data_IF_990697023526
#
_entry.id   IF_990697023526
#
_cell.length_a   1.000
_cell.length_b   1.000
_cell.length_c   1.000
_cell.angle_alpha   90.00
_cell.angle_beta   90.00
_cell.angle_gamma   90.00
#
_symmetry.space_group_name_H-M   'P 1'
#
loop_
_entity.id
_entity.type
_entity.pdbx_description
1 polymer ?
#
# COMPACT_ATOMS: atom_id res chain seq x y z
N UNK A 1 14.87 0.65 10.05
CA UNK A 1 14.39 0.02 9.12
C UNK A 1 13.38 0.07 8.58
N UNK A 2 13.21 -0.03 7.06
CA UNK A 2 11.94 0.12 6.58
C UNK A 2 10.99 -0.50 6.64
N UNK A 3 10.08 -0.12 6.99
CA UNK A 3 8.32 -0.82 7.25
C UNK A 3 8.20 -1.36 6.16
N UNK A 4 7.50 -2.34 6.17
CA UNK A 4 6.39 -2.93 5.30
C UNK A 4 5.70 -3.74 5.38
N UNK A 5 4.39 -4.13 4.71
CA UNK A 5 2.99 -4.63 5.03
C UNK A 5 2.77 -5.92 4.18
N UNK A 6 1.89 -6.77 4.29
CA UNK A 6 1.85 -7.85 3.55
C UNK A 6 -0.06 -7.94 3.03
N UNK A 7 0.46 -7.62 1.71
CA UNK A 7 -1.22 -7.68 1.29
C UNK A 7 -1.65 -8.98 0.60
N UNK A 8 -2.99 -9.63 1.54
CA UNK A 8 -3.71 -10.99 0.58
C UNK A 8 -4.97 -10.94 -0.22
N UNK A 9 -4.28 -10.88 -1.69
CA UNK A 9 -5.05 -10.73 -3.12
C UNK A 9 -6.87 -11.98 -2.52
N UNK A 10 -7.79 -10.82 -3.25
CA UNK A 10 -9.18 -12.15 -3.47
C UNK A 10 -8.53 -13.05 -4.25
N UNK A 11 -8.56 -12.34 -5.26
CA UNK A 11 -7.98 -13.02 -6.79
C UNK A 11 -6.06 -13.19 -7.01
N UNK A 12 -5.86 -14.42 -7.48
CA UNK A 12 -4.43 -13.91 -7.92
C UNK A 12 -3.82 -13.70 -8.69
N UNK A 13 -2.93 -12.84 -8.69
CA UNK A 13 -2.75 -12.01 -10.49
C UNK A 13 -1.10 -12.41 -11.07
N UNK A 14 -1.56 -12.59 -12.02
CA UNK A 14 0.02 -12.79 -13.00
C UNK A 14 0.61 -11.73 -13.26
N UNK A 15 1.71 -11.91 -12.23
CA UNK A 15 3.65 -11.09 -12.92
C UNK A 15 4.36 -11.73 -13.52
N UNK A 16 4.12 -11.50 -14.92
CA UNK A 16 4.95 -12.33 -15.51
C UNK A 16 4.78 -13.72 -16.17
N UNK A 17 5.13 -14.81 -15.75
CA UNK A 17 4.54 -16.17 -15.42
C UNK A 17 4.87 -16.71 -14.12
N UNK A 18 4.54 -15.77 -13.25
CA UNK A 18 4.63 -16.26 -12.27
C UNK A 18 3.09 -15.61 -10.72
N UNK A 19 2.58 -16.72 -10.71
CA UNK A 19 0.70 -16.52 -9.65
C UNK A 19 1.20 -15.82 -8.81
N UNK A 20 0.91 -14.63 -8.17
CA UNK A 20 1.04 -14.29 -7.04
C UNK A 20 -0.85 -13.91 -5.88
N UNK A 21 -0.65 -14.53 -4.87
CA UNK A 21 -1.57 -14.14 -4.01
C UNK A 21 -1.24 -13.44 -2.83
N UNK A 22 -0.13 -13.27 -2.62
CA UNK A 22 -0.06 -11.74 -1.70
C UNK A 22 1.12 -11.04 -1.99
N UNK A 23 0.99 -10.09 -2.05
CA UNK A 23 1.96 -8.65 -2.86
C UNK A 23 2.93 -7.71 -1.08
N UNK A 24 3.87 -7.84 -1.13
CA UNK A 24 4.57 -7.03 0.08
C UNK A 24 4.62 -5.50 -0.66
N UNK A 25 4.38 -4.48 0.24
CA UNK A 25 4.30 -3.28 0.53
C UNK A 25 4.90 -2.48 1.20
N UNK A 26 6.42 -1.85 0.51
CA UNK A 26 6.84 -1.25 1.30
C UNK A 26 6.44 0.10 1.30
N UNK A 27 7.05 0.91 2.67
CA UNK A 27 6.78 2.38 3.45
C UNK A 27 7.64 3.05 2.02
N UNK A 28 6.36 3.86 1.56
CA UNK A 28 6.64 4.94 0.46
C UNK A 28 7.68 5.71 1.27
N UNK A 29 9.04 6.01 0.46
CA UNK A 29 9.94 6.96 0.31
C UNK A 29 9.30 8.73 -0.19
N UNK A 30 10.03 9.92 0.34
CA UNK A 30 9.63 11.00 -0.55
C UNK A 30 9.94 10.93 -1.83
N UNK A 31 11.37 10.16 -2.50
CA UNK A 31 11.63 10.06 -4.26
C UNK A 31 10.04 9.34 -4.37
N UNK A 32 9.32 8.46 -4.38
CA UNK A 32 8.66 7.59 -4.38
C UNK A 32 7.26 8.35 -4.96
N UNK A 33 6.80 9.20 -3.74
CA UNK A 33 5.74 10.57 -3.65
C UNK A 33 6.13 11.57 -4.80
N UNK A 34 6.95 12.01 -5.40
CA UNK A 34 7.57 13.01 -6.01
C UNK A 34 6.08 12.96 -7.14
N UNK A 35 5.72 14.29 -7.39
CA UNK A 35 4.55 13.74 -7.96
C UNK A 35 2.91 13.91 -7.97
N UNK A 36 3.36 13.01 -6.80
CA UNK A 36 1.81 12.79 -5.96
C UNK A 36 1.34 13.34 -4.85
N UNK A 37 -0.12 13.93 -4.62
CA UNK A 37 -0.72 14.49 -3.72
C UNK A 37 -0.85 13.52 -2.86
N UNK A 38 -0.09 14.22 -1.75
CA UNK A 38 -0.49 13.31 0.20
C UNK A 38 -1.78 13.05 -0.05
N UNK A 39 -2.34 14.28 0.05
CA UNK A 39 -3.58 14.35 0.17
C UNK A 39 -4.59 13.08 -0.19
N UNK A 40 -4.44 13.35 -1.97
CA UNK A 40 -5.26 12.62 -2.64
C UNK A 40 -4.85 10.70 -2.38
N UNK A 41 -3.24 10.41 -1.85
CA UNK A 41 -2.97 9.26 -1.17
C UNK A 41 -4.16 8.74 0.24
N UNK A 42 -3.69 9.65 0.87
CA UNK A 42 -4.44 10.05 2.16
C UNK A 42 -5.85 9.29 2.13
N UNK A 43 -6.81 9.42 1.09
CA UNK A 43 -8.08 9.51 0.82
C UNK A 43 -8.38 8.31 -0.32
N UNK A 44 -6.79 7.55 -0.94
CA UNK A 44 -7.07 6.52 -1.39
C UNK A 44 -7.74 6.28 -2.82
N UNK A 45 -7.50 8.15 -3.06
CA UNK A 45 -7.62 8.07 -4.46
C UNK A 45 -7.08 7.05 -5.83
N UNK A 46 -7.89 6.70 -6.45
CA UNK A 46 -7.05 5.70 -7.48
C UNK A 46 -6.15 5.93 -8.52
N UNK A 47 -6.12 7.34 -9.20
CA UNK A 47 -4.90 7.35 -10.02
C UNK A 47 -3.14 7.59 -9.10
N UNK A 48 -3.31 8.09 -8.26
CA UNK A 48 -2.19 7.85 -7.26
C UNK A 48 -1.51 7.01 -6.77
N UNK A 49 -2.48 5.95 -6.79
CA UNK A 49 -2.29 4.99 -6.15
C UNK A 49 -1.73 4.11 -7.25
N UNK A 50 -2.59 3.87 -8.31
CA UNK A 50 -1.83 3.01 -9.62
C UNK A 50 -0.41 3.61 -10.04
N UNK A 51 -0.04 5.20 -9.56
CA UNK A 51 1.18 5.19 -10.32
C UNK A 51 2.39 4.97 -9.07
N UNK A 52 1.65 5.22 -7.84
CA UNK A 52 2.55 4.58 -6.48
C UNK A 52 3.13 3.15 -6.54
N UNK A 53 2.02 2.25 -6.60
CA UNK A 53 2.13 0.80 -5.94
C UNK A 53 3.49 0.51 -7.04
N UNK A 54 3.84 0.46 -8.64
CA UNK A 54 4.42 -0.51 -9.17
C UNK A 54 5.85 0.35 -8.80
N UNK A 55 6.13 1.60 -7.96
CA UNK A 55 7.18 1.64 -6.97
C UNK A 55 7.35 1.24 -5.95
N UNK A 56 6.59 0.96 -4.90
CA UNK A 56 6.70 0.06 -3.42
C UNK A 56 6.15 -1.40 -3.33
N UNK A 57 5.80 -1.53 -4.62
CA UNK A 57 5.04 -3.36 -4.12
C UNK A 57 6.42 -4.43 -4.87
N UNK A 58 6.56 -5.48 -4.03
CA UNK A 58 6.92 -6.84 -4.52
C UNK A 58 6.29 -8.03 -4.71
N UNK A 59 6.42 -8.68 -6.02
CA UNK A 59 6.57 -8.21 -6.77
C UNK A 59 6.27 -6.89 -7.45
N UNK A 60 6.82 -6.45 -8.60
CA UNK A 60 6.48 -4.75 -9.06
C UNK A 60 5.08 -5.10 -9.88
N UNK A 61 3.98 -4.74 -9.30
CA UNK A 61 2.55 -4.38 -10.33
C UNK A 61 2.93 -3.47 -11.27
N UNK A 62 2.52 -3.67 -12.19
CA UNK A 62 2.34 -3.18 -13.43
C UNK A 62 1.09 -2.11 -12.94
N UNK A 63 1.07 -0.82 -14.03
CA UNK A 63 -0.01 -0.44 -13.79
C UNK A 63 -1.37 -1.07 -14.46
N UNK A 64 -1.08 -2.02 -15.52
CA UNK A 64 -1.99 -2.79 -16.15
C UNK A 64 -2.21 -3.45 -15.61
N UNK A 65 -1.47 -4.01 -14.49
CA UNK A 65 -2.33 -5.23 -13.50
C UNK A 65 -3.09 -4.69 -12.92
N UNK A 66 -2.68 -3.37 -11.85
CA UNK A 66 -3.29 -2.93 -11.08
C UNK A 66 -4.74 -2.45 -11.57
N UNK A 67 -4.87 -1.52 -12.74
CA UNK A 67 -5.85 -1.24 -13.29
C UNK A 67 -7.10 -2.49 -13.45
N UNK A 68 -6.65 -3.65 -13.84
CA UNK A 68 -7.54 -4.95 -14.18
C UNK A 68 -7.93 -5.72 -12.73
N UNK A 69 -7.30 -5.20 -11.27
CA UNK A 69 -7.32 -5.77 -9.55
C UNK A 69 -8.88 -5.69 -10.09
N UNK A 70 -9.38 -6.36 -9.21
CA UNK A 70 -10.92 -6.29 -8.13
C UNK A 70 -10.66 -5.14 -6.99
N UNK A 71 -11.81 -4.00 -7.32
CA UNK A 71 -12.10 -3.04 -6.54
C UNK A 71 -11.76 -3.25 -5.01
N UNK A 72 -11.88 -4.74 -4.40
CA UNK A 72 -11.66 -5.10 -3.14
C UNK A 72 -10.24 -5.10 -2.99
N UNK A 73 -9.42 -5.60 -3.86
CA UNK A 73 -8.01 -5.56 -3.61
C UNK A 73 -7.42 -3.96 -3.91
N UNK A 74 -8.10 -3.47 -4.45
CA UNK A 74 -6.87 -2.21 -4.94
C UNK A 74 -7.55 -1.00 -3.30
N UNK A 75 -8.99 -1.28 -2.60
CA UNK A 75 -9.26 -0.70 -1.40
C UNK A 75 -8.23 -1.42 -0.12
N UNK A 76 -8.00 -2.48 -0.15
CA UNK A 76 -6.95 -3.30 0.78
C UNK A 76 -5.21 -2.14 0.23
N UNK A 77 -4.91 -1.91 -0.62
CA UNK A 77 -4.12 -1.49 -1.25
C UNK A 77 -3.90 0.06 -0.78
N UNK A 78 -5.07 0.74 -1.18
CA UNK A 78 -5.64 2.32 -0.38
C UNK A 78 -5.35 2.34 1.25
N UNK A 79 -5.95 1.01 1.80
CA UNK A 79 -5.73 1.33 3.56
C UNK A 79 -4.47 0.96 4.00
N UNK A 80 -3.44 0.25 3.21
CA UNK A 80 -2.27 0.02 3.64
C UNK A 80 -1.06 1.42 3.10
N UNK A 81 -1.65 2.28 2.31
CA UNK A 81 -1.01 3.18 1.83
C UNK A 81 -1.31 4.49 2.97
N UNK A 82 -2.41 4.62 3.45
CA UNK A 82 -2.51 5.03 4.12
C UNK A 82 -2.18 5.09 5.31
N UNK A 83 -2.32 4.00 5.85
CA UNK A 83 -1.83 3.46 7.09
C UNK A 83 -0.52 3.99 7.48
N UNK A 84 0.53 3.94 6.49
CA UNK A 84 1.87 4.53 6.08
C UNK A 84 2.01 6.03 5.80
N UNK A 85 1.16 6.66 6.20
CA UNK A 85 1.21 8.17 6.15
C UNK A 85 0.30 8.65 7.43
N UNK A 86 -0.23 7.48 7.80
CA UNK A 86 -0.48 8.18 9.60
C UNK A 86 0.11 7.57 10.68
N UNK A 87 1.28 8.08 11.07
CA UNK A 87 1.64 7.86 12.66
C UNK A 87 0.68 7.49 13.48
N UNK A 88 0.48 6.35 14.32
CA UNK A 88 -0.18 5.81 15.09
C UNK A 88 -0.13 7.37 16.20
N UNK A 89 -0.66 8.31 16.29
CA UNK A 89 -0.40 9.65 17.34
C UNK A 89 0.22 9.00 18.50
N UNK A 90 1.26 9.71 19.01
CA UNK A 90 2.30 8.72 19.80
C UNK A 90 1.40 8.82 21.51
N UNK A 91 -0.20 8.59 21.49
CA UNK A 91 -0.64 8.70 22.44
C UNK A 91 -1.61 7.32 22.52
N UNK A 92 -1.57 6.61 21.16
CA UNK A 92 -1.87 4.99 21.30
C UNK A 92 -1.21 4.37 22.00
N UNK A 93 0.37 4.21 21.89
CA UNK A 93 1.35 4.07 22.60
C UNK A 93 0.90 3.73 24.22
N UNK A 94 0.55 4.70 24.86
CA UNK A 94 0.42 5.06 26.30
C UNK A 94 -0.78 4.24 26.89
N UNK A 95 -1.77 3.46 26.29
CA UNK A 95 -3.06 2.95 26.84
C UNK A 95 -2.37 1.28 27.14
N UNK A 96 -1.71 0.70 26.41
CA UNK A 96 -1.09 -0.37 26.39
C UNK A 96 0.16 -0.46 27.49
N UNK A 97 0.87 0.73 27.66
CA UNK A 97 1.77 0.50 29.13
C UNK A 97 1.22 1.26 30.16
N UNK A 98 -0.45 1.28 29.97
CA UNK A 98 -1.44 1.86 31.47
C UNK A 98 -1.74 0.36 32.13
N UNK A 99 -2.07 -0.62 31.04
CA UNK A 99 -2.45 -1.91 31.72
C UNK A 99 -1.50 -2.79 31.96
N UNK A 100 -0.26 -2.64 31.68
CA UNK A 100 0.63 -3.35 31.63
C UNK A 100 1.49 -3.66 33.55
#
# INVERSE_FOLDING_TARGET
>A
MSEQKTVRLSKPVMVGETEYTEIVVREPNVIALKGLSLHALQFGHTDPLIELLPKITEPRLSQTVIKKMSVKDISKFALVVTAFLVDPLDWAEEEEQMEA
#
